data_IF_104341432448
#
_entry.id   IF_104341432448
#
_cell.length_a   1.000
_cell.length_b   1.000
_cell.length_c   1.000
_cell.angle_alpha   90.00
_cell.angle_beta   90.00
_cell.angle_gamma   90.00
#
_symmetry.space_group_name_H-M   'P 1'
#
loop_
_entity.id
_entity.type
_entity.pdbx_description
1 polymer ?
#
# COMPACT_ATOMS: atom_id res chain seq x y z
N UNK A 1 14.87 -10.23 5.23
CA UNK A 1 16.09 -9.85 4.67
C UNK A 1 16.67 -11.20 4.21
N UNK A 2 16.54 -12.22 3.01
CA UNK A 2 17.63 -13.05 2.83
C UNK A 2 18.30 -13.33 1.06
N UNK A 3 19.21 -11.89 1.27
CA UNK A 3 19.44 -12.06 0.23
C UNK A 3 20.96 -13.20 -0.24
N UNK A 4 20.29 -14.39 -0.76
CA UNK A 4 20.85 -15.60 -1.47
C UNK A 4 21.80 -14.95 -2.38
N UNK A 5 23.09 -14.95 -2.33
CA UNK A 5 24.91 -14.69 -3.06
C UNK A 5 24.57 -15.33 -4.17
N UNK A 6 24.27 -15.50 -5.36
CA UNK A 6 25.01 -15.59 -6.30
C UNK A 6 26.31 -16.04 -6.44
N UNK A 7 26.82 -17.28 -5.91
CA UNK A 7 28.70 -17.39 -5.57
C UNK A 7 29.29 -17.66 -6.92
N UNK A 8 30.21 -17.25 -7.35
CA UNK A 8 31.46 -17.41 -8.97
C UNK A 8 31.70 -18.61 -8.65
N UNK A 9 31.28 -19.31 -9.57
CA UNK A 9 32.06 -20.96 -9.61
C UNK A 9 33.43 -20.34 -10.00
N UNK A 10 34.00 -21.34 -9.28
CA UNK A 10 35.71 -21.19 -8.80
C UNK A 10 35.88 -22.03 -10.34
N UNK A 11 37.23 -21.49 -10.93
CA UNK A 11 37.62 -21.66 -12.20
C UNK A 11 38.18 -23.31 -12.39
N UNK A 12 38.16 -23.83 -11.90
CA UNK A 12 39.24 -25.27 -11.34
C UNK A 12 38.20 -26.37 -12.05
N UNK A 13 37.20 -26.37 -12.53
CA UNK A 13 35.79 -27.17 -13.22
C UNK A 13 35.64 -27.03 -14.95
N UNK A 14 37.05 -26.53 -15.57
CA UNK A 14 36.29 -26.00 -16.70
C UNK A 14 36.75 -27.03 -18.20
N UNK A 15 36.92 -28.34 -17.91
CA UNK A 15 37.68 -29.26 -18.90
C UNK A 15 36.33 -30.57 -19.10
N UNK A 16 35.23 -30.48 -18.08
CA UNK A 16 34.24 -31.51 -18.16
C UNK A 16 32.81 -31.35 -18.53
N UNK A 17 32.52 -29.91 -18.64
CA UNK A 17 31.32 -30.31 -19.21
C UNK A 17 30.82 -29.16 -20.53
N UNK A 18 31.71 -29.53 -21.39
CA UNK A 18 31.19 -28.60 -22.55
C UNK A 18 30.29 -28.98 -23.67
N UNK A 19 29.61 -30.28 -23.05
CA UNK A 19 28.10 -30.94 -23.78
C UNK A 19 27.16 -30.69 -22.88
N UNK A 20 26.46 -29.91 -21.81
CA UNK A 20 25.41 -29.69 -21.27
C UNK A 20 24.84 -28.71 -21.32
N UNK A 21 25.60 -28.13 -21.93
CA UNK A 21 24.96 -26.32 -22.15
C UNK A 21 23.79 -26.30 -22.67
N UNK A 22 22.58 -26.49 -22.59
CA UNK A 22 21.25 -25.81 -22.58
C UNK A 22 20.02 -25.74 -21.44
N UNK A 23 20.91 -26.00 -19.80
CA UNK A 23 19.84 -25.46 -18.93
C UNK A 23 20.10 -24.19 -18.43
N UNK A 24 19.66 -23.39 -19.18
CA UNK A 24 19.62 -21.72 -18.87
C UNK A 24 18.24 -22.09 -17.65
N UNK A 25 19.60 -21.58 -16.20
CA UNK A 25 18.69 -21.21 -15.49
C UNK A 25 18.57 -19.84 -15.32
N UNK A 26 17.55 -19.76 -15.89
CA UNK A 26 17.06 -18.62 -15.42
C UNK A 26 16.66 -17.93 -14.54
N UNK A 27 17.18 -17.09 -13.76
CA UNK A 27 16.94 -16.73 -12.69
C UNK A 27 15.50 -16.01 -13.30
N UNK A 28 14.08 -16.63 -12.90
CA UNK A 28 12.76 -15.61 -13.32
C UNK A 28 12.75 -15.48 -11.84
N UNK A 29 13.49 -13.85 -11.55
CA UNK A 29 13.16 -13.36 -10.45
C UNK A 29 11.18 -12.77 -10.76
N UNK A 30 10.47 -12.68 -10.44
CA UNK A 30 9.31 -12.42 -10.44
C UNK A 30 9.56 -10.91 -10.12
N UNK A 31 10.09 -10.25 -11.26
CA UNK A 31 10.07 -8.77 -11.25
C UNK A 31 8.26 -8.14 -11.34
N UNK A 32 7.91 -7.89 -10.28
CA UNK A 32 6.17 -7.37 -10.02
C UNK A 32 6.60 -5.67 -10.82
N UNK A 33 6.49 -5.96 -12.13
CA UNK A 33 6.75 -4.44 -13.00
C UNK A 33 5.44 -3.48 -12.35
N UNK A 34 6.20 -2.54 -11.36
CA UNK A 34 4.91 -1.58 -11.14
C UNK A 34 4.71 -0.59 -11.68
N UNK A 35 5.03 -0.50 -13.33
CA UNK A 35 5.03 -0.09 -14.73
C UNK A 35 3.49 0.24 -14.91
N UNK A 36 2.85 0.84 -14.69
CA UNK A 36 1.42 1.27 -15.31
C UNK A 36 0.32 1.33 -13.74
N UNK A 37 0.56 1.29 -12.98
CA UNK A 37 0.03 1.74 -11.85
C UNK A 37 -0.43 3.17 -11.36
N UNK A 38 -1.65 3.51 -11.79
CA UNK A 38 -1.84 4.94 -11.85
C UNK A 38 -1.93 5.20 -10.32
N UNK A 39 -1.61 6.36 -9.93
CA UNK A 39 -1.54 6.59 -8.59
C UNK A 39 -3.18 6.76 -8.20
N UNK A 40 -3.45 6.56 -7.06
CA UNK A 40 -4.92 7.03 -6.88
C UNK A 40 -4.51 8.50 -6.28
N UNK A 41 -5.71 8.67 -6.30
CA UNK A 41 -5.90 10.74 -6.09
C UNK A 41 -7.35 10.36 -5.12
N UNK A 42 -6.93 10.87 -3.83
CA UNK A 42 -8.40 11.58 -3.14
C UNK A 42 -8.64 13.02 -3.37
N UNK A 43 -9.81 12.64 -3.03
CA UNK A 43 -10.56 14.18 -3.95
C UNK A 43 -11.29 14.54 -2.78
N UNK A 44 -12.14 13.49 -2.02
CA UNK A 44 -12.56 14.04 -0.88
C UNK A 44 -12.82 13.02 0.33
N UNK A 45 -13.06 13.14 1.52
CA UNK A 45 -13.60 12.43 2.40
C UNK A 45 -15.34 12.76 3.04
N UNK A 46 -15.48 11.84 3.48
CA UNK A 46 -17.08 11.62 3.73
C UNK A 46 -17.13 10.80 5.30
N UNK A 47 -17.22 11.41 6.69
CA UNK A 47 -17.37 12.59 7.06
C UNK A 47 -16.29 13.48 7.04
N UNK A 48 -16.08 14.71 6.28
CA UNK A 48 -14.69 15.48 6.74
C UNK A 48 -14.05 15.66 8.36
N UNK A 49 -15.50 15.45 8.86
CA UNK A 49 -15.10 15.89 10.22
C UNK A 49 -15.47 14.49 11.43
N UNK A 50 -14.78 14.21 12.34
CA UNK A 50 -15.56 13.00 13.13
C UNK A 50 -15.74 13.63 14.51
N UNK A 51 -16.85 13.40 14.84
CA UNK A 51 -16.91 13.57 16.43
C UNK A 51 -16.30 12.61 17.50
N UNK A 52 -15.23 12.75 18.31
CA UNK A 52 -14.86 12.09 18.90
C UNK A 52 -15.62 11.48 19.90
N UNK A 53 -16.80 11.24 20.46
CA UNK A 53 -17.97 10.78 21.15
C UNK A 53 -18.46 9.39 21.02
N UNK A 54 -18.16 9.16 19.49
CA UNK A 54 -18.99 7.68 18.47
C UNK A 54 -17.84 6.74 19.22
N UNK A 55 -18.48 5.98 18.70
CA UNK A 55 -17.87 4.45 19.31
C UNK A 55 -17.39 4.25 17.70
N UNK A 56 -17.88 4.19 16.40
CA UNK A 56 -17.34 3.88 15.55
C UNK A 56 -17.99 4.90 14.63
N UNK A 57 -17.27 5.20 13.47
CA UNK A 57 -17.61 5.88 12.03
C UNK A 57 -17.39 5.22 10.89
N UNK A 58 -18.80 5.34 9.99
CA UNK A 58 -17.47 4.63 8.27
C UNK A 58 -17.30 5.95 7.95
N UNK A 59 -15.46 6.07 7.72
CA UNK A 59 -15.09 6.74 6.86
C UNK A 59 -14.92 6.20 5.25
N UNK A 60 -15.48 7.08 4.24
CA UNK A 60 -15.65 7.33 2.81
C UNK A 60 -14.56 7.99 2.34
N UNK A 61 -13.65 7.32 0.92
CA UNK A 61 -12.76 8.23 1.29
C UNK A 61 -13.18 8.02 -0.94
N UNK A 62 -13.27 9.14 -1.32
CA UNK A 62 -13.55 9.23 -3.01
C UNK A 62 -12.60 9.78 -3.39
N UNK A 63 -12.26 9.22 -4.72
CA UNK A 63 -11.08 9.50 -5.67
C UNK A 63 -10.98 9.15 -6.55
N UNK A 64 -10.14 8.95 -7.11
CA UNK A 64 -9.65 8.12 -8.65
C UNK A 64 -8.87 7.14 -8.48
N UNK A 65 -8.61 5.92 -8.93
CA UNK A 65 -7.91 4.64 -9.30
C UNK A 65 -7.50 3.78 -8.35
N UNK A 66 -8.80 3.78 -7.50
CA UNK A 66 -8.82 2.80 -6.57
C UNK A 66 -8.92 1.47 -7.26
N UNK A 67 -8.20 0.19 -6.44
CA UNK A 67 -8.22 -0.91 -6.74
C UNK A 67 -9.00 -1.77 -5.13
N UNK A 68 -9.17 -3.20 -5.57
CA UNK A 68 -9.60 -3.58 -4.58
C UNK A 68 -8.49 -4.20 -3.54
N UNK A 69 -7.25 -3.77 -4.10
CA UNK A 69 -5.96 -3.80 -3.04
C UNK A 69 -5.88 -2.14 -2.31
N UNK A 70 -6.35 -1.32 -2.90
CA UNK A 70 -6.63 -0.24 -1.98
C UNK A 70 -6.67 -0.08 -0.78
N UNK A 71 -5.66 0.83 0.50
CA UNK A 71 -6.02 0.48 1.88
C UNK A 71 -5.99 1.92 2.13
N UNK A 72 -6.86 2.42 3.23
CA UNK A 72 -6.69 3.54 3.78
C UNK A 72 -5.49 3.72 4.92
N UNK A 73 -4.88 4.49 4.80
CA UNK A 73 -3.98 5.11 5.88
C UNK A 73 -4.37 6.19 6.68
N UNK A 74 -4.37 5.55 8.18
CA UNK A 74 -4.90 7.07 9.41
C UNK A 74 -3.31 7.26 9.99
N UNK A 75 -2.49 8.54 9.44
CA UNK A 75 -1.77 8.58 9.96
C UNK A 75 -0.16 7.80 9.47
N UNK A 76 -0.02 7.30 8.32
CA UNK A 76 0.77 6.39 7.93
C UNK A 76 0.62 4.80 8.52
N UNK A 77 -0.30 4.29 8.98
CA UNK A 77 -1.38 3.33 9.58
C UNK A 77 -2.15 3.05 9.23
N UNK A 78 -2.12 1.84 8.00
CA UNK A 78 -3.22 1.10 7.92
C UNK A 78 -4.30 0.45 8.39
N UNK A 79 -5.75 1.03 7.88
CA UNK A 79 -6.73 0.61 8.24
C UNK A 79 -7.37 -0.37 7.31
N UNK A 80 -7.93 -1.47 8.36
CA UNK A 80 -9.14 -2.27 7.31
C UNK A 80 -9.68 -1.52 6.40
N UNK A 81 -9.98 -1.86 4.94
CA UNK A 81 -10.26 -0.80 3.91
C UNK A 81 -11.56 -2.17 3.50
N UNK A 82 -12.25 -1.55 2.76
CA UNK A 82 -13.35 -2.08 1.94
C UNK A 82 -13.33 -1.37 0.88
N UNK A 83 -13.30 -2.21 -0.45
CA UNK A 83 -12.84 -1.76 -1.94
C UNK A 83 -14.79 -1.71 -2.11
N UNK A 84 -15.26 -0.46 -2.64
CA UNK A 84 -16.52 -0.08 -3.00
C UNK A 84 -16.30 -0.17 -4.54
N UNK A 85 -15.95 1.06 -5.46
CA UNK A 85 -15.70 0.82 -6.86
C UNK A 85 -14.19 1.72 -6.75
N UNK A 86 -13.71 1.61 -8.22
CA UNK A 86 -12.69 2.40 -8.39
C UNK A 86 -12.78 4.12 -8.03
N UNK A 87 -13.44 4.26 -7.70
CA UNK A 87 -13.89 5.73 -7.04
C UNK A 87 -14.04 6.06 -5.49
N UNK A 88 -14.34 4.92 -4.93
CA UNK A 88 -14.84 5.01 -3.82
C UNK A 88 -14.53 3.57 -2.45
N UNK A 89 -13.60 3.79 -1.43
CA UNK A 89 -13.42 2.86 -0.23
C UNK A 89 -13.74 3.27 0.58
N UNK A 90 -13.82 2.32 1.30
CA UNK A 90 -14.40 2.54 3.17
C UNK A 90 -13.60 2.08 4.10
N UNK A 91 -13.28 2.70 5.04
CA UNK A 91 -12.80 2.28 6.27
C UNK A 91 -13.83 2.60 7.42
N UNK A 92 -13.47 1.85 8.83
CA UNK A 92 -14.41 2.28 10.01
C UNK A 92 -13.22 2.53 11.17
N UNK A 93 -13.49 3.44 11.39
CA UNK A 93 -12.84 4.60 12.70
C UNK A 93 -13.39 4.29 13.67
N UNK A 94 -12.53 3.09 14.38
CA UNK A 94 -12.87 2.83 16.18
C UNK A 94 -12.82 4.08 17.10
N UNK A 95 -13.48 3.73 18.28
CA UNK A 95 -12.99 4.52 19.18
C UNK A 95 -11.77 4.76 19.80
N UNK A 96 -11.09 3.28 20.07
CA UNK A 96 -9.78 3.55 20.03
C UNK A 96 -8.54 3.88 18.81
N UNK A 97 -8.92 4.10 17.96
CA UNK A 97 -8.18 4.52 16.69
C UNK A 97 -8.55 6.30 17.32
N UNK A 98 -9.45 7.04 17.37
CA UNK A 98 -10.17 8.22 17.88
C UNK A 98 -9.36 8.68 19.11
N UNK A 99 -9.39 7.84 20.10
CA UNK A 99 -9.26 8.30 21.29
C UNK A 99 -7.23 8.55 21.42
N UNK A 100 -6.40 8.02 20.23
CA UNK A 100 -5.02 8.23 20.04
C UNK A 100 -4.82 9.99 19.90
N UNK A 101 -5.73 10.53 19.49
CA UNK A 101 -5.19 12.22 19.36
C UNK A 101 -6.02 12.78 19.81
N UNK A 102 -5.59 14.52 20.04
CA UNK A 102 -5.91 15.17 21.19
C UNK A 102 -7.48 15.98 20.29
N UNK A 103 -8.11 16.71 20.80
CA UNK A 103 -8.91 17.80 20.87
C UNK A 103 -8.92 18.45 19.68
N UNK A 104 -9.45 18.73 18.71
CA UNK A 104 -9.17 19.73 17.40
C UNK A 104 -7.74 18.94 17.07
N UNK A 105 -7.34 17.72 16.65
CA UNK A 105 -6.28 17.03 15.88
C UNK A 105 -7.10 16.82 14.42
N UNK A 106 -6.13 16.99 13.85
CA UNK A 106 -6.30 17.11 12.28
C UNK A 106 -4.87 15.59 12.11
N UNK A 107 -5.94 14.94 11.48
CA UNK A 107 -5.47 13.25 10.52
C UNK A 107 -5.40 13.19 9.51
N UNK A 108 -3.85 12.69 8.84
CA UNK A 108 -3.71 13.18 7.73
C UNK A 108 -3.93 11.51 6.85
N UNK A 109 -5.35 11.83 6.29
CA UNK A 109 -5.59 10.64 5.33
C UNK A 109 -4.86 10.20 4.09
N UNK A 110 -4.42 8.88 3.83
CA UNK A 110 -4.20 9.07 2.39
C UNK A 110 -4.56 7.34 2.05
N UNK A 111 -4.20 7.15 0.98
CA UNK A 111 -4.82 5.93 0.25
C UNK A 111 -3.13 5.14 -0.70
N UNK A 112 -2.99 3.70 0.16
CA UNK A 112 -2.02 3.07 -0.14
C UNK A 112 -2.55 1.87 -1.49
N UNK A 113 -2.29 1.55 -2.51
CA UNK A 113 -2.19 0.73 -3.44
C UNK A 113 -1.79 -1.07 -3.05
N UNK A 114 -1.85 -1.41 -1.91
CA UNK A 114 -0.76 -2.21 -1.10
C UNK A 114 -0.20 -3.64 -2.04
N UNK A 115 0.59 -2.77 -3.28
CA UNK A 115 0.75 -3.93 -4.24
C UNK A 115 2.52 -4.26 -3.88
N UNK A 116 2.58 -3.86 -2.96
CA UNK A 116 4.57 -4.27 -2.60
C UNK A 116 5.21 -3.44 -3.13
N UNK A 117 4.62 -2.46 -4.22
CA UNK A 117 5.63 -1.03 -5.12
C UNK A 117 6.21 -0.19 -4.14
N UNK A 118 7.29 0.20 -3.64
CA UNK A 118 7.95 0.53 -2.62
C UNK A 118 8.03 2.34 -2.83
N UNK A 119 7.30 2.76 -4.08
CA UNK A 119 7.43 4.18 -3.91
C UNK A 119 6.18 4.51 -4.72
N UNK A 120 5.54 5.74 -4.47
CA UNK A 120 4.64 6.51 -5.17
C UNK A 120 2.65 5.70 -4.96
N UNK A 121 2.76 4.77 -3.88
CA UNK A 121 1.66 4.04 -3.93
C UNK A 121 0.36 4.64 -3.41
N UNK A 122 1.16 5.84 -2.09
CA UNK A 122 0.36 6.45 -2.13
C UNK A 122 -0.39 7.88 -2.49
N UNK A 123 -1.71 7.88 -2.40
CA UNK A 123 -2.54 8.55 -2.73
C UNK A 123 -1.91 10.50 -2.15
N UNK A 124 -2.00 11.74 -2.99
CA UNK A 124 -2.27 13.08 -2.15
C UNK A 124 -2.79 12.49 -0.62
N UNK A 125 -2.00 13.07 0.41
CA UNK A 125 -2.72 13.36 2.10
C UNK A 125 -4.18 14.35 2.15
N UNK A 126 -5.34 13.98 2.67
CA UNK A 126 -6.28 15.20 3.54
C UNK A 126 -6.15 15.03 4.40
N UNK A 127 -6.41 16.10 5.06
CA UNK A 127 -6.74 16.27 6.64
C UNK A 127 -7.89 16.04 7.07
N UNK A 128 -8.34 15.32 8.02
CA UNK A 128 -9.62 14.84 8.70
C UNK A 128 -9.47 15.35 10.24
N UNK A 129 -10.75 16.44 10.31
CA UNK A 129 -10.64 16.96 11.45
C UNK A 129 -11.62 16.37 13.07
N UNK A 130 -10.91 16.33 14.06
CA UNK A 130 -11.24 15.72 14.93
C UNK A 130 -11.85 16.63 15.92
N UNK A 131 -13.51 16.44 16.47
CA UNK A 131 -13.83 17.68 17.27
C UNK A 131 -14.60 16.68 18.69
#
# INVERSE_FOLDING_TARGET
MLSSPCKPFSWITLIAVLTLLLSGWTCSGMFVSCQGVSQAQITSLSPGTIPRDVNSVPLTVAGNGFTPQSQITWNGNTLETTFLDSRHVRATITRETLESFGDGSSVRISVSQGLGCPINGNSAALDLVIN
#
